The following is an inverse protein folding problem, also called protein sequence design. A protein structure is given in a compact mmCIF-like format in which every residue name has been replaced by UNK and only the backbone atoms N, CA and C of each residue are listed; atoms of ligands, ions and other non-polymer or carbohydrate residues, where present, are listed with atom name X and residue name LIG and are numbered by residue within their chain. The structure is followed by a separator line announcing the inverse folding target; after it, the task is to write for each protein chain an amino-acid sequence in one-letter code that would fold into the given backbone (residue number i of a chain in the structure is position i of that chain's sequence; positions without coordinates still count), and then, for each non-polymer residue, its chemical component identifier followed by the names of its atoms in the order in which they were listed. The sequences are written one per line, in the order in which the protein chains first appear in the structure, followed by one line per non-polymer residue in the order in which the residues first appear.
data_IF_083285272180
#
_entry.id   IF_083285272180
#
_cell.length_a   1.000
_cell.length_b   1.000
_cell.length_c   1.000
_cell.angle_alpha   90.00
_cell.angle_beta   90.00
_cell.angle_gamma   90.00
#
_symmetry.space_group_name_H-M   'P 1'
#
loop_
_entity.id
_entity.type
_entity.pdbx_description
1 polymer ?
#
# COMPACT_ATOMS: atom_id res chain seq x y z
N UNK A 1 -2.71 14.90 -14.12
CA UNK A 1 -3.14 15.21 -12.62
C UNK A 1 -2.00 16.48 -12.04
N UNK A 2 -2.24 16.60 -11.06
CA UNK A 2 -2.04 17.31 -9.94
C UNK A 2 -1.24 16.73 -8.95
N UNK A 3 -0.48 17.68 -7.76
CA UNK A 3 -0.17 17.08 -6.63
C UNK A 3 -1.68 16.80 -5.32
N UNK A 4 -2.47 17.41 -5.80
CA UNK A 4 -4.23 17.00 -5.21
C UNK A 4 -4.28 16.44 -5.47
N UNK A 5 -4.64 15.89 -6.64
CA UNK A 5 -5.10 14.58 -7.14
C UNK A 5 -4.39 13.00 -6.66
N UNK A 6 -3.45 13.28 -6.59
CA UNK A 6 -2.04 12.24 -6.39
C UNK A 6 -2.63 12.40 -4.40
N UNK A 7 -2.58 13.45 -3.56
CA UNK A 7 -3.00 13.25 -2.47
C UNK A 7 -4.94 12.41 -2.27
N UNK A 8 -5.77 13.08 -2.83
CA UNK A 8 -6.81 12.38 -3.09
C UNK A 8 -6.52 11.12 -3.37
N UNK A 9 -6.05 10.66 -4.39
CA UNK A 9 -5.75 8.89 -4.77
C UNK A 9 -5.15 8.10 -3.79
N UNK A 10 -4.15 8.87 -3.01
CA UNK A 10 -3.41 8.38 -2.23
C UNK A 10 -4.40 7.75 -1.09
N UNK A 11 -5.21 8.99 -0.24
CA UNK A 11 -6.12 8.73 0.62
C UNK A 11 -7.47 7.28 0.24
N UNK A 12 -7.95 7.22 -0.54
CA UNK A 12 -8.24 5.79 -1.13
C UNK A 12 -7.65 4.87 -1.31
N UNK A 13 -6.60 4.68 -1.64
CA UNK A 13 -5.21 3.68 -1.43
C UNK A 13 -4.95 3.31 0.09
N UNK A 14 -4.94 4.80 0.79
CA UNK A 14 -4.73 4.07 2.66
C UNK A 14 -6.01 3.46 3.08
N UNK A 15 -7.01 4.32 2.58
CA UNK A 15 -8.33 3.39 3.08
C UNK A 15 -9.00 1.97 2.93
N UNK A 16 -8.22 1.81 1.73
CA UNK A 16 -8.81 0.32 1.19
C UNK A 16 -7.36 -0.74 2.07
N UNK A 17 -6.40 -0.14 2.11
CA UNK A 17 -5.55 -1.11 3.04
C UNK A 17 -5.83 -0.97 4.56
N UNK A 18 -6.17 -0.04 5.15
CA UNK A 18 -6.62 -0.10 6.25
C UNK A 18 -8.15 -0.96 6.37
N UNK A 19 -8.94 -0.71 5.27
CA UNK A 19 -10.53 -1.68 5.17
C UNK A 19 -9.94 -3.38 5.14
N UNK A 20 -9.04 -3.68 4.41
CA UNK A 20 -8.16 -4.58 4.28
C UNK A 20 -7.61 -4.83 5.48
N UNK A 21 -6.91 -4.53 6.24
CA UNK A 21 -6.22 -4.92 7.49
C UNK A 21 -7.99 -4.86 8.65
N UNK A 22 -8.66 -4.60 9.00
CA UNK A 22 -8.94 -4.18 9.88
C UNK A 22 -10.47 -5.18 9.80
N UNK A 23 -11.02 -5.39 8.63
CA UNK A 23 -12.34 -6.28 8.39
C UNK A 23 -11.80 -7.46 8.31
N UNK A 24 -10.54 -7.91 7.24
CA UNK A 24 -10.58 -9.16 7.35
C UNK A 24 -8.89 -9.62 7.97
N UNK A 25 -8.07 -8.97 7.81
CA UNK A 25 -6.73 -9.60 8.74
C UNK A 25 -6.64 -9.94 10.01
N UNK A 26 -7.36 -8.62 10.87
CA UNK A 26 -7.76 -8.64 12.31
C UNK A 26 -8.25 -10.18 12.86
N UNK A 27 -9.03 -10.30 12.17
CA UNK A 27 -10.17 -11.85 12.48
C UNK A 27 -9.38 -13.12 12.07
N UNK A 28 -8.62 -13.08 11.52
CA UNK A 28 -7.67 -14.67 10.83
C UNK A 28 -6.77 -15.26 12.18
N UNK A 29 -7.33 -16.41 11.99
CA UNK A 29 -5.90 -17.35 13.16
C UNK A 29 -5.30 -17.56 12.67
N UNK A 30 -3.99 -17.46 13.09
CA UNK A 30 -2.46 -17.66 13.39
C UNK A 30 -2.45 -18.58 11.72
N UNK A 31 -3.04 -19.52 11.54
CA UNK A 31 -2.59 -20.57 10.57
C UNK A 31 -3.50 -19.91 9.27
N UNK A 32 -4.26 -19.62 9.35
CA UNK A 32 -5.20 -18.81 8.56
C UNK A 32 -4.08 -17.47 7.83
N UNK A 33 -3.70 -16.76 8.66
CA UNK A 33 -2.41 -15.48 8.38
C UNK A 33 -1.28 -16.37 7.50
N UNK A 34 -0.96 -17.10 8.02
CA UNK A 34 0.67 -17.82 7.90
C UNK A 34 0.91 -18.96 6.86
N UNK A 35 -0.59 -19.55 6.53
CA UNK A 35 -0.79 -20.73 5.88
C UNK A 35 0.21 -19.95 4.09
N UNK A 36 0.89 -20.78 3.61
CA UNK A 36 2.04 -21.23 2.61
C UNK A 36 0.74 -21.31 1.44
N UNK A 37 0.47 -20.55 0.41
CA UNK A 37 -0.90 -20.80 -0.35
C UNK A 37 0.17 -20.98 -2.29
N UNK A 38 0.11 -21.83 -3.41
CA UNK A 38 0.54 -21.83 -4.66
C UNK A 38 0.16 -20.67 -5.19
N UNK A 39 0.19 -19.19 -4.81
CA UNK A 39 -0.72 -17.96 -5.25
C UNK A 39 0.46 -16.99 -5.11
N UNK A 40 0.81 -16.40 -5.66
CA UNK A 40 1.18 -14.54 -5.88
C UNK A 40 2.63 -14.89 -4.56
N UNK A 41 2.57 -14.43 -3.67
CA UNK A 41 3.41 -14.05 -2.46
C UNK A 41 3.22 -15.32 -1.26
N UNK A 42 2.59 -16.20 -1.38
CA UNK A 42 2.16 -17.70 -0.30
C UNK A 42 1.77 -17.47 0.62
N UNK A 43 1.71 -16.30 1.35
CA UNK A 43 0.66 -16.35 2.58
C UNK A 43 -0.27 -15.07 2.30
N UNK A 44 -1.17 -14.92 3.16
CA UNK A 44 -1.53 -13.44 3.49
C UNK A 44 -0.88 -12.82 3.76
N UNK A 45 -0.07 -12.72 4.67
CA UNK A 45 1.17 -12.51 5.73
C UNK A 45 2.30 -11.69 4.41
N UNK A 46 2.85 -12.69 3.81
CA UNK A 46 3.36 -12.54 2.82
C UNK A 46 3.26 -11.43 2.03
N UNK A 47 2.02 -11.49 1.89
CA UNK A 47 1.24 -10.51 -0.05
C UNK A 47 1.44 -9.12 1.27
N UNK A 48 0.85 -9.28 2.40
CA UNK A 48 1.13 -7.57 3.35
C UNK A 48 2.52 -7.14 3.75
N UNK A 49 3.41 -8.16 3.77
CA UNK A 49 4.75 -7.94 3.83
C UNK A 49 5.09 -6.91 2.64
N UNK A 50 4.92 -7.72 1.52
CA UNK A 50 5.57 -7.41 0.10
C UNK A 50 4.97 -5.96 -0.26
N UNK A 51 3.16 -5.56 0.14
CA UNK A 51 3.13 -4.64 -0.30
C UNK A 51 3.49 -3.30 0.97
N UNK A 52 3.63 -3.54 2.00
CA UNK A 52 4.66 -2.67 2.86
C UNK A 52 6.10 -1.78 2.33
N UNK A 53 6.90 -3.27 2.09
CA UNK A 53 8.30 -3.46 1.39
C UNK A 53 7.83 -2.42 0.38
N UNK A 54 6.90 -2.87 -0.62
CA UNK A 54 7.34 -2.26 -1.85
C UNK A 54 6.84 -0.75 -2.01
N UNK A 55 5.95 -0.34 -0.96
CA UNK A 55 5.40 1.30 -0.69
C UNK A 55 6.65 1.76 -0.38
N UNK A 56 7.71 1.18 0.76
CA UNK A 56 8.63 1.98 1.63
C UNK A 56 9.65 2.21 0.67
N UNK A 57 10.25 1.35 -0.21
CA UNK A 57 11.53 1.23 -1.35
C UNK A 57 11.08 2.29 -1.73
N UNK A 58 9.94 2.30 -2.74
CA UNK A 58 9.97 3.33 -3.67
C UNK A 58 9.33 4.94 -3.40
N UNK A 59 9.13 4.85 -1.91
CA UNK A 59 8.50 6.36 -1.49
C UNK A 59 10.30 6.44 -0.79
N UNK A 60 11.39 5.47 -0.29
CA UNK A 60 12.60 6.11 0.23
C UNK A 60 13.02 6.61 -1.27
N UNK A 61 12.94 5.81 -2.04
CA UNK A 61 14.11 6.35 -3.36
C UNK A 61 13.81 8.27 -4.02
N UNK A 62 12.21 8.16 -3.39
CA UNK A 62 11.49 9.10 -4.03
C UNK A 62 12.24 10.55 -3.49
N UNK A 63 12.60 10.24 -2.14
CA UNK A 63 13.07 11.03 -0.83
C UNK A 63 14.63 10.87 -0.81
N UNK A 64 15.11 9.85 -1.61
CA UNK A 64 16.36 10.08 -1.27
C UNK A 64 16.96 9.78 -0.46
N UNK A 65 16.25 8.93 0.37
CA UNK A 65 16.23 8.10 1.74
C UNK A 65 16.45 6.48 1.64
N UNK A 66 16.91 5.78 2.60
CA UNK A 66 17.13 4.45 2.84
C UNK A 66 16.17 4.05 3.09
N UNK A 67 15.08 2.75 2.78
CA UNK A 67 14.00 2.02 3.70
C UNK A 67 14.50 1.60 4.14
N UNK A 68 13.07 1.45 5.36
CA UNK A 68 13.09 1.33 6.69
C UNK A 68 13.84 -0.15 6.86
N UNK A 69 14.08 -0.58 7.98
CA UNK A 69 15.05 -1.65 8.23
C UNK A 69 13.69 -2.93 7.99
N UNK A 70 14.09 -4.27 7.38
CA UNK A 70 12.92 -4.98 7.44
C UNK A 70 12.62 -5.53 8.51
N UNK A 71 11.34 -6.44 8.14
CA UNK A 71 10.61 -7.13 9.78
C UNK A 71 11.61 -7.86 10.33
N UNK A 72 11.97 -8.24 11.72
CA UNK A 72 12.72 -8.70 12.11
C UNK A 72 12.08 -10.10 12.43
N UNK A 73 12.92 -11.22 11.81
CA UNK A 73 12.06 -13.38 11.92
C UNK A 73 11.36 -12.97 12.83
N UNK A 74 11.76 -12.48 13.85
CA UNK A 74 11.01 -12.77 15.45
C UNK A 74 9.92 -12.17 15.45
N UNK A 75 9.75 -11.38 14.70
CA UNK A 75 8.42 -10.39 14.72
C UNK A 75 7.60 -10.59 13.21
N UNK A 76 7.90 -11.58 12.62
CA UNK A 76 7.16 -12.00 11.20
C UNK A 76 5.62 -12.78 11.11
N UNK A 77 5.48 -12.98 12.10
CA UNK A 77 4.12 -13.34 12.33
C UNK A 77 2.91 -12.87 13.05
N UNK A 78 3.98 -11.55 13.78
CA UNK A 78 3.50 -10.42 15.14
C UNK A 78 2.98 -9.69 14.00
N UNK A 79 1.05 -9.61 13.75
CA UNK A 79 0.46 -9.04 13.13
C UNK A 79 0.29 -7.21 14.30
N UNK A 80 0.47 -7.32 15.13
CA UNK A 80 0.60 -5.97 15.68
C UNK A 80 2.13 -5.06 15.67
N UNK A 81 2.97 -5.79 15.16
CA UNK A 81 4.61 -5.42 15.02
C UNK A 81 4.17 -5.13 13.09
N UNK A 82 3.82 -5.99 12.55
CA UNK A 82 3.68 -5.67 11.35
C UNK A 82 3.00 -4.77 11.12
N UNK A 83 1.57 -4.43 11.81
CA UNK A 83 0.42 -3.10 11.30
C UNK A 83 1.36 -1.88 11.96
N UNK A 84 1.66 -2.06 12.95
CA UNK A 84 2.47 -0.51 13.07
C UNK A 84 3.38 0.00 12.40
N UNK A 85 4.60 -0.95 11.79
CA UNK A 85 5.44 -1.00 10.56
C UNK A 85 4.62 -0.31 9.55
N UNK A 86 3.41 -1.13 9.30
CA UNK A 86 2.88 -0.38 8.04
C UNK A 86 2.37 0.82 8.10
N UNK A 87 1.73 1.59 9.54
CA UNK A 87 1.64 2.88 9.61
C UNK A 87 3.07 3.78 9.75
N UNK A 88 3.67 2.97 10.20
CA UNK A 88 4.70 4.05 9.75
C UNK A 88 5.43 4.37 8.42
N UNK A 89 5.54 3.39 7.95
CA UNK A 89 5.49 4.03 6.54
C UNK A 89 4.68 4.24 5.97
N UNK A 90 3.13 4.32 5.73
CA UNK A 90 2.13 5.11 5.74
C UNK A 90 2.53 6.85 5.80
N UNK A 91 2.61 6.80 7.26
CA UNK A 91 3.35 8.13 7.71
C UNK A 91 4.22 9.07 6.78
N UNK A 92 5.29 8.32 6.52
CA UNK A 92 6.21 8.60 5.74
C UNK A 92 5.76 9.04 4.25
N UNK A 93 4.97 8.45 3.35
CA UNK A 93 4.49 8.52 2.38
C UNK A 93 3.31 9.87 2.65
N UNK A 94 2.64 9.92 3.46
CA UNK A 94 1.81 11.40 3.84
C UNK A 94 2.42 12.20 3.83
N UNK A 95 3.65 12.27 4.54
CA UNK A 95 4.83 13.18 5.10
C UNK A 95 5.20 13.70 3.20
N UNK A 96 5.39 12.96 2.71
CA UNK A 96 5.96 13.25 1.36
C UNK A 96 4.95 14.12 0.62
N UNK A 97 3.61 13.43 0.64
CA UNK A 97 2.43 13.75 -0.10
C UNK A 97 2.80 15.23 0.27
N UNK A 98 2.47 15.30 1.79
CA UNK A 98 1.74 17.00 2.07
C UNK A 98 2.88 18.08 1.36
N UNK A 99 4.36 17.69 1.03
CA UNK A 99 5.01 18.41 0.71
C UNK A 99 5.45 18.46 -1.09
N UNK A 100 4.66 17.40 -1.73
CA UNK A 100 4.79 17.68 -3.10
C UNK A 100 4.07 18.44 -3.42
N UNK A 101 4.31 18.98 -4.60
CA UNK A 101 4.40 20.53 -5.53
C UNK A 101 3.94 19.66 -6.72
N UNK A 102 3.43 20.70 -7.67
CA UNK A 102 3.11 20.10 -9.22
C UNK A 102 4.54 19.88 -9.72
N UNK A 103 4.71 21.08 -9.63
CA UNK A 103 6.10 21.11 -10.85
C UNK A 103 7.64 19.76 -10.34
N UNK A 104 7.34 19.31 -8.98
CA UNK A 104 8.20 18.16 -8.49
C UNK A 104 7.10 16.95 -9.18
N UNK A 105 6.45 16.89 -9.96
CA UNK A 105 5.66 15.20 -10.63
C UNK A 105 6.72 15.36 -12.16
N UNK A 106 6.95 16.73 -12.78
CA UNK A 106 8.11 15.94 -13.55
C UNK A 106 9.27 16.11 -13.50
N UNK A 107 10.16 15.63 -12.25
CA UNK A 107 11.20 15.48 -11.95
C UNK A 107 11.43 13.85 -12.41
N UNK A 108 12.78 13.69 -12.31
CA UNK A 108 13.35 12.36 -11.77
C UNK A 108 14.33 12.15 -10.75
N UNK A 109 13.64 12.11 -9.54
CA UNK A 109 14.76 12.06 -8.36
C UNK A 109 15.59 10.67 -8.53
N UNK A 110 14.80 9.27 -8.73
CA UNK A 110 15.56 8.26 -8.41
C UNK A 110 16.98 8.40 -9.80
N UNK A 111 18.02 7.94 -8.72
CA UNK A 111 19.28 7.93 -9.12
C UNK A 111 20.15 6.86 -9.44
N UNK A 112 19.34 5.38 -9.52
CA UNK A 112 19.64 4.19 -8.93
C UNK A 112 18.54 3.64 -8.72
N UNK A 113 18.70 2.26 -9.38
CA UNK A 113 19.21 1.53 -10.51
C UNK A 113 19.25 2.49 -12.14
N UNK A 114 20.10 2.24 -12.91
CA UNK A 114 19.82 2.82 -14.12
C UNK A 114 18.71 2.89 -14.75
N UNK A 115 17.64 1.62 -14.81
CA UNK A 115 16.75 1.53 -15.65
C UNK A 115 15.30 2.44 -14.81
N UNK A 116 15.71 2.62 -13.40
CA UNK A 116 14.93 3.86 -12.76
C UNK A 116 14.86 5.15 -13.02
N UNK A 117 16.57 5.50 -13.07
CA UNK A 117 16.63 6.71 -13.46
C UNK A 117 15.90 7.93 -14.58
N UNK A 118 14.90 7.32 -15.16
CA UNK A 118 14.27 7.80 -16.11
C UNK A 118 13.04 8.33 -16.08
N UNK A 119 12.46 7.19 -15.03
CA UNK A 119 11.20 7.59 -14.08
C UNK A 119 10.84 9.15 -13.83
N UNK A 120 9.55 9.84 -14.48
CA UNK A 120 8.92 10.67 -13.60
C UNK A 120 8.57 10.41 -12.25
N UNK A 121 8.67 11.41 -11.36
CA UNK A 121 7.25 11.53 -10.21
C UNK A 121 6.22 11.02 -9.77
N UNK A 122 5.64 11.27 -10.85
CA UNK A 122 4.33 11.27 -11.37
C UNK A 122 3.81 9.68 -11.72
N UNK A 123 5.00 8.82 -12.32
CA UNK A 123 5.08 7.56 -12.72
C UNK A 123 5.13 6.58 -11.77
N UNK A 124 5.71 7.02 -10.63
CA UNK A 124 6.20 6.12 -9.68
C UNK A 124 4.94 5.92 -8.53
N UNK A 125 4.61 7.61 -8.07
CA UNK A 125 3.23 7.62 -7.63
C UNK A 125 1.73 6.60 -8.16
N UNK A 126 1.90 7.00 -9.34
CA UNK A 126 0.71 6.13 -10.04
C UNK A 126 0.99 4.65 -9.77
N UNK A 127 2.23 3.89 -9.96
CA UNK A 127 2.98 2.61 -10.08
C UNK A 127 2.61 2.46 -8.87
N UNK A 128 2.70 2.45 -7.94
CA UNK A 128 2.44 2.38 -6.39
C UNK A 128 0.83 2.33 -5.56
N UNK A 129 0.05 3.24 -6.25
CA UNK A 129 -1.16 2.84 -5.98
C UNK A 129 -1.55 1.63 -7.02
N UNK A 130 -1.43 1.49 -8.11
CA UNK A 130 -1.58 0.52 -9.02
C UNK A 130 -1.08 -0.74 -8.53
N UNK A 131 0.22 -0.96 -8.04
CA UNK A 131 0.34 -2.15 -7.25
C UNK A 131 -0.12 -2.51 -6.43
N UNK A 132 -0.32 -1.54 -5.39
CA UNK A 132 -1.22 -1.47 -4.17
C UNK A 132 -2.80 -2.23 -4.35
N UNK A 133 -2.88 -2.24 -5.50
CA UNK A 133 -4.71 -2.58 -6.00
C UNK A 133 -4.12 -3.39 -6.58
N UNK A 134 -3.71 -4.01 -7.17
CA UNK A 134 -3.40 -5.46 -7.79
C UNK A 134 -3.00 -6.24 -7.07
N UNK A 135 -1.92 -6.14 -5.81
CA UNK A 135 -1.89 -7.01 -4.90
C UNK A 135 -3.06 -7.38 -3.99
N UNK A 136 -3.58 -5.46 -3.58
CA UNK A 136 -5.11 -6.49 -2.82
C UNK A 136 -6.24 -6.99 -3.39
N UNK A 137 -6.14 -7.22 -4.98
CA UNK A 137 -7.14 -8.01 -5.05
C UNK A 137 -6.59 -9.15 -5.43
N UNK A 138 -5.31 -9.63 -5.72
CA UNK A 138 -4.91 -11.10 -5.13
C UNK A 138 -5.13 -11.58 -3.20
N UNK A 139 -4.86 -10.52 -2.95
CA UNK A 139 -5.20 -11.08 -1.24
C UNK A 139 -6.97 -11.00 -1.25
N UNK A 140 -7.78 -9.99 -1.85
CA UNK A 140 -9.08 -10.43 -1.49
C UNK A 140 -9.24 -11.53 -1.83
N UNK A 141 -8.67 -12.24 -2.91
CA UNK A 141 -8.92 -13.43 -3.36
C UNK A 141 -8.64 -14.70 -2.49
N UNK A 142 -7.49 -14.27 -1.91
CA UNK A 142 -7.33 -15.87 -1.11
C UNK A 142 -7.77 -15.85 0.36
N UNK A 143 -8.13 -14.63 0.42
CA UNK A 143 -9.34 -14.19 1.59
C UNK A 143 -10.98 -14.84 1.50
N UNK A 144 -11.03 -14.88 -0.06
CA UNK A 144 -12.60 -15.42 -0.24
C UNK A 144 -12.12 -16.94 -0.33
N UNK A 145 -10.84 -17.26 -0.73
CA UNK A 145 -11.02 -18.62 -0.30
C UNK A 145 -10.59 -19.47 0.84
N UNK A 146 -9.99 -18.11 2.05
CA UNK A 146 -10.66 -18.94 3.34
C UNK A 146 -12.04 -18.59 3.73
N UNK A 147 -12.31 -18.59 3.31
CA UNK A 147 -14.19 -18.90 3.54
C UNK A 147 -14.49 -16.95 4.07
N UNK A 148 -14.44 -16.00 3.92
CA UNK A 148 -14.58 -14.43 3.92
C UNK A 148 -15.54 -14.34 2.64
N UNK A 149 -16.62 -13.56 2.88
CA UNK A 149 -17.25 -12.42 2.26
C UNK A 149 -16.62 -11.37 1.67
N UNK A 150 -15.60 -11.12 0.58
CA UNK A 150 -15.04 -9.82 0.63
C UNK A 150 -15.79 -9.10 0.05
N UNK A 151 -15.22 -7.91 0.18
CA UNK A 151 -16.00 -6.63 -0.82
C UNK A 151 -15.46 -6.14 -2.09
N UNK A 152 -15.97 -4.82 -2.45
CA UNK A 152 -15.16 -4.50 -3.22
C UNK A 152 -14.14 -3.50 -3.72
N UNK A 153 -13.00 -2.71 -4.24
CA UNK A 153 -12.34 -1.92 -3.82
C UNK A 153 -12.22 -1.23 -5.13
N UNK A 154 -13.09 -1.12 -5.52
CA UNK A 154 -13.28 0.06 -6.55
C UNK A 154 -13.28 1.81 -6.27
N UNK A 155 -12.18 1.97 -6.89
CA UNK A 155 -12.34 3.87 -6.59
C UNK A 155 -13.16 4.43 -6.99
N UNK A 156 -14.15 3.98 -7.21
CA UNK A 156 -15.42 4.28 -7.44
C UNK A 156 -16.57 4.71 -6.07
N UNK A 157 -16.40 3.49 -5.60
CA UNK A 157 -16.98 3.48 -4.47
C UNK A 157 -16.74 4.49 -3.27
N UNK A 158 -15.26 4.45 -3.29
CA UNK A 158 -14.90 4.99 -2.48
C UNK A 158 -14.89 6.75 -2.87
N UNK A 159 -15.22 7.19 -3.95
CA UNK A 159 -15.35 8.72 -4.41
C UNK A 159 -17.09 8.73 -3.85
N UNK A 160 -17.93 7.76 -3.89
CA UNK A 160 -19.32 8.11 -3.86
C UNK A 160 -19.64 8.07 -2.11
N UNK A 161 -18.73 7.26 -1.51
CA UNK A 161 -18.52 7.25 -0.16
C UNK A 161 -18.64 8.86 0.53
N UNK A 162 -17.15 9.12 0.16
CA UNK A 162 -16.68 10.64 0.50
C UNK A 162 -17.56 11.66 0.05
N UNK A 163 -18.51 11.47 -0.96
CA UNK A 163 -19.40 12.76 -1.87
C UNK A 163 -20.65 12.80 -0.62
N UNK A 164 -21.25 11.60 -0.58
CA UNK A 164 -22.44 11.13 0.47
C UNK A 164 -21.74 12.29 2.20
N UNK A 165 -20.59 11.81 2.37
CA UNK A 165 -20.08 12.58 3.73
C UNK A 165 -20.08 13.99 3.64
N UNK A 166 -19.67 14.58 2.46
CA UNK A 166 -19.74 16.26 2.57
C UNK A 166 -21.11 16.81 2.65
N UNK A 167 -22.12 15.93 2.12
CA UNK A 167 -23.74 16.70 2.49
C UNK A 167 -23.76 16.82 3.74
N UNK A 168 -23.52 16.36 4.18
CA UNK A 168 -24.08 16.41 5.64
C UNK A 168 -23.30 17.30 6.76
#
# INVERSE_FOLDING_TARGET
MNADAFRHFYNYHFAENRKIWDRYITPLSYEQFTQKVDYSHGSVRDQIVHLIDAEDMWFSELRGANPSDPIPPANSDDREFIRKHWDSVEQKIREYLASLQDDMLFTKPIKEPEEDQVLFVWQVLLHVVNHGTDHRAQLLRELSNLGFKTEYQDYIFYVYENLQGAAK
#
